data_IF_185774900482
#
_entry.id   IF_185774900482
#
_cell.length_a   1.000
_cell.length_b   1.000
_cell.length_c   1.000
_cell.angle_alpha   90.00
_cell.angle_beta   90.00
_cell.angle_gamma   90.00
#
_symmetry.space_group_name_H-M   'P 1'
#
loop_
_entity.id
_entity.type
_entity.pdbx_description
1 polymer ?
#
# COMPACT_ATOMS: atom_id res chain seq x y z
N UNK A 1 -4.97 2.37 27.35
CA UNK A 1 -5.58 1.26 26.59
C UNK A 1 -4.66 0.95 25.12
N UNK A 2 -4.14 -0.63 25.38
CA UNK A 2 -3.00 -0.94 25.04
C UNK A 2 -2.91 -1.12 23.24
N UNK A 3 -2.74 -0.16 22.68
CA UNK A 3 -2.62 0.20 21.09
C UNK A 3 -0.87 -0.74 20.39
N UNK A 4 -0.09 -1.09 21.37
CA UNK A 4 1.20 -1.39 20.65
C UNK A 4 1.80 -2.39 20.08
N UNK A 5 0.76 -3.61 20.59
CA UNK A 5 1.34 -5.05 19.87
C UNK A 5 0.16 -5.21 18.74
N UNK A 6 -1.07 -4.65 18.46
CA UNK A 6 -1.50 -4.39 17.09
C UNK A 6 -1.03 -3.51 16.24
N UNK A 7 -0.46 -2.23 16.36
CA UNK A 7 0.24 -1.63 15.38
C UNK A 7 1.71 -2.26 15.11
N UNK A 8 2.39 -2.57 15.80
CA UNK A 8 3.63 -3.28 15.46
C UNK A 8 3.48 -4.41 14.29
N UNK A 9 2.33 -5.20 14.62
CA UNK A 9 1.57 -6.46 13.57
C UNK A 9 1.41 -5.69 12.40
N UNK A 10 0.61 -4.27 11.95
CA UNK A 10 0.33 -3.98 10.65
C UNK A 10 1.41 -3.47 10.21
N UNK A 11 2.63 -2.94 10.68
CA UNK A 11 3.90 -2.22 10.42
C UNK A 11 4.44 -3.74 9.48
N UNK A 12 4.76 -4.73 10.25
CA UNK A 12 5.22 -5.93 10.12
C UNK A 12 4.56 -6.34 8.78
N UNK A 13 3.81 -6.38 8.81
CA UNK A 13 2.49 -6.91 7.41
C UNK A 13 3.04 -6.09 6.43
N UNK A 14 2.75 -4.61 6.30
CA UNK A 14 3.19 -3.92 5.25
C UNK A 14 4.23 -4.11 5.12
N UNK A 15 5.35 -4.02 5.55
CA UNK A 15 6.90 -4.91 5.32
C UNK A 15 7.11 -5.59 4.26
N UNK A 16 6.58 -7.06 4.61
CA UNK A 16 6.66 -8.21 4.17
C UNK A 16 5.64 -7.96 2.86
N UNK A 17 4.68 -7.55 2.48
CA UNK A 17 4.23 -6.91 1.66
C UNK A 17 4.68 -5.55 0.60
N UNK A 18 5.54 -4.96 0.79
CA UNK A 18 6.32 -4.51 0.15
C UNK A 18 7.54 -5.44 -0.56
N UNK A 19 8.33 -6.17 0.43
CA UNK A 19 9.02 -7.29 -0.17
C UNK A 19 8.44 -8.04 -1.33
N UNK A 20 7.38 -8.24 -1.14
CA UNK A 20 6.95 -9.19 -2.30
C UNK A 20 6.04 -8.09 -3.37
N UNK A 21 5.84 -6.74 -3.46
CA UNK A 21 5.87 -5.63 -4.53
C UNK A 21 7.11 -5.96 -5.35
N UNK A 22 8.42 -5.23 -4.57
CA UNK A 22 9.43 -5.11 -4.93
C UNK A 22 10.43 -6.44 -5.58
N UNK A 23 9.82 -7.41 -5.33
CA UNK A 23 10.25 -9.20 -6.10
C UNK A 23 9.80 -8.70 -7.76
N UNK A 24 8.41 -8.46 -7.52
CA UNK A 24 7.43 -9.03 -8.58
C UNK A 24 7.45 -7.57 -9.67
N UNK A 25 7.81 -6.36 -8.79
CA UNK A 25 7.58 -4.86 -9.60
C UNK A 25 7.99 -5.14 -11.05
N UNK A 26 9.39 -5.31 -10.96
CA UNK A 26 10.33 -5.64 -12.27
C UNK A 26 9.88 -6.30 -13.52
N UNK A 27 8.96 -7.54 -13.26
CA UNK A 27 8.23 -7.80 -13.65
C UNK A 27 6.61 -7.62 -14.52
N UNK A 28 5.76 -6.79 -13.22
CA UNK A 28 4.61 -6.05 -13.46
C UNK A 28 4.76 -4.68 -14.31
N UNK A 29 6.04 -4.18 -14.13
CA UNK A 29 6.93 -3.08 -15.29
C UNK A 29 7.02 -3.25 -16.70
N UNK A 30 7.44 -4.65 -17.01
CA UNK A 30 7.33 -5.13 -18.49
C UNK A 30 5.77 -5.35 -18.65
N UNK A 31 5.10 -5.30 -18.10
CA UNK A 31 3.52 -5.99 -19.02
C UNK A 31 2.94 -4.46 -18.75
N UNK A 32 2.50 -4.60 -19.97
CA UNK A 32 1.09 -3.00 -20.67
C UNK A 32 0.12 -3.00 -19.66
N UNK A 33 -0.58 -3.58 -18.98
CA UNK A 33 -1.58 -3.73 -18.37
C UNK A 33 -1.55 -3.45 -17.10
N UNK A 34 -0.30 -3.40 -16.41
CA UNK A 34 0.46 -2.93 -15.36
C UNK A 34 0.78 -1.86 -15.01
N UNK A 35 1.53 -1.35 -16.18
CA UNK A 35 2.79 -0.42 -16.31
C UNK A 35 1.92 0.90 -16.21
N UNK A 36 2.24 2.07 -14.92
CA UNK A 36 1.81 2.87 -15.23
C UNK A 36 0.80 3.21 -14.34
N UNK A 37 0.22 1.94 -13.73
CA UNK A 37 -1.24 1.76 -12.93
C UNK A 37 -0.71 1.77 -11.41
N UNK A 38 -1.86 1.81 -10.72
CA UNK A 38 -1.56 1.30 -9.10
C UNK A 38 -1.87 0.00 -9.02
N UNK A 39 -1.08 -0.56 -8.68
CA UNK A 39 -1.55 -2.00 -7.88
C UNK A 39 -1.51 -2.40 -6.32
N UNK A 40 -2.67 -3.15 -5.60
CA UNK A 40 -3.18 -3.17 -4.40
C UNK A 40 -2.41 -4.80 -3.99
N UNK A 41 -2.00 -4.84 -3.21
CA UNK A 41 -1.33 -6.37 -2.82
C UNK A 41 -1.76 -6.44 -1.05
N UNK A 42 -2.37 -7.47 -0.95
CA UNK A 42 -2.61 -7.95 0.12
C UNK A 42 -2.64 -9.73 0.24
N UNK A 43 -2.25 -9.79 0.73
CA UNK A 43 -1.63 -11.20 1.85
C UNK A 43 -0.90 -11.99 0.69
N UNK A 44 0.66 -11.42 -0.46
CA UNK A 44 1.22 -11.76 -1.28
C UNK A 44 0.84 -11.69 -1.68
N UNK A 45 -0.58 -11.20 -2.81
CA UNK A 45 -0.86 -11.65 -4.06
C UNK A 45 -1.45 -10.06 -4.49
N UNK A 46 -1.57 -10.05 -5.93
CA UNK A 46 -2.36 -8.33 -6.30
C UNK A 46 -3.98 -8.95 -6.54
N UNK A 47 -4.24 -7.95 -5.42
CA UNK A 47 -5.72 -7.96 -5.19
C UNK A 47 -6.98 -7.02 -5.96
N UNK A 48 -6.06 -6.31 -6.74
CA UNK A 48 -6.32 -5.17 -8.59
C UNK A 48 -5.40 -4.44 -8.27
N UNK A 49 -5.89 -3.75 -9.97
CA UNK A 49 -5.52 -2.80 -10.44
C UNK A 49 -6.27 -1.67 -10.63
N UNK A 50 -5.77 -0.36 -10.93
CA UNK A 50 -6.19 0.74 -11.48
C UNK A 50 -5.49 2.23 -11.35
N UNK A 51 -5.92 2.55 -12.47
CA UNK A 51 -5.03 3.71 -12.62
C UNK A 51 -5.17 5.17 -11.16
N UNK A 52 -6.00 4.86 -10.49
CA UNK A 52 -6.50 5.82 -9.08
C UNK A 52 -6.41 4.80 -7.97
N UNK A 53 -5.29 5.25 -7.59
CA UNK A 53 -5.17 4.77 -5.80
C UNK A 53 -6.06 4.74 -5.22
N UNK A 54 -6.97 6.15 -4.81
CA UNK A 54 -8.30 5.94 -4.23
C UNK A 54 -8.99 5.14 -4.56
N UNK A 55 -9.48 4.66 -5.85
CA UNK A 55 -10.75 3.85 -6.39
C UNK A 55 -10.12 2.88 -6.28
N UNK A 56 -8.85 2.08 -5.90
CA UNK A 56 -8.40 0.91 -5.68
C UNK A 56 -8.77 0.77 -4.67
N UNK A 57 -7.98 1.33 -3.63
CA UNK A 57 -8.32 1.44 -2.35
C UNK A 57 -10.07 1.27 -1.64
N UNK A 58 -10.90 1.85 -2.44
CA UNK A 58 -11.85 2.03 -1.97
C UNK A 58 -12.32 0.57 -2.39
N UNK A 59 -12.09 0.04 -4.02
CA UNK A 59 -12.32 -1.37 -4.17
C UNK A 59 -12.06 -2.82 -3.50
N UNK A 60 -11.08 -2.45 -2.54
CA UNK A 60 -10.08 -3.40 -2.15
C UNK A 60 -10.52 -3.35 -0.57
N UNK A 61 -11.14 -2.26 -0.26
CA UNK A 61 -11.79 -2.25 1.20
C UNK A 61 -13.10 -2.98 1.13
N UNK A 62 -14.00 -2.09 0.03
CA UNK A 62 -15.21 -2.91 -0.42
C UNK A 62 -15.91 -4.58 -0.43
N UNK A 63 -14.47 -4.94 -0.69
CA UNK A 63 -14.22 -6.70 -1.21
C UNK A 63 -13.67 -7.13 0.26
N UNK A 64 -12.85 -6.47 0.93
CA UNK A 64 -12.22 -7.74 2.39
C UNK A 64 -12.21 -6.90 3.40
N UNK A 65 -12.75 -6.06 3.60
CA UNK A 65 -12.96 -5.10 4.66
C UNK A 65 -11.75 -3.97 5.36
N UNK A 66 -11.39 -3.46 5.72
CA UNK A 66 -10.99 -2.10 6.48
C UNK A 66 -9.82 -2.89 6.74
N UNK A 67 -8.95 -3.19 6.21
CA UNK A 67 -7.27 -4.36 6.33
C UNK A 67 -6.21 -3.23 5.63
N UNK A 68 -5.10 -3.73 6.81
CA UNK A 68 -3.41 -3.32 5.97
C UNK A 68 -3.62 -4.14 4.83
N UNK A 69 -3.31 -2.94 3.53
CA UNK A 69 -3.31 -3.04 2.11
C UNK A 69 -2.15 -2.30 2.09
N UNK A 70 -1.33 -3.14 1.31
CA UNK A 70 -0.19 -2.50 0.18
C UNK A 70 -0.70 -1.75 -1.11
N UNK A 71 -0.23 -0.14 -0.88
CA UNK A 71 -0.68 -0.10 -2.82
C UNK A 71 0.47 0.63 -3.67
N UNK A 72 1.26 0.98 -4.43
CA UNK A 72 2.10 1.10 -5.02
C UNK A 72 1.87 1.53 -6.75
N UNK A 73 2.76 2.39 -7.32
CA UNK A 73 2.99 2.60 -8.71
C UNK A 73 3.21 1.64 -9.13
N UNK A 74 3.25 0.95 -10.39
CA UNK A 74 3.96 0.40 -11.22
C UNK A 74 4.84 1.07 -12.38
N UNK A 75 5.91 1.60 -11.94
CA UNK A 75 6.68 2.86 -12.59
C UNK A 75 8.26 2.35 -12.32
N UNK A 76 9.07 2.60 -13.50
CA UNK A 76 10.45 2.59 -13.62
C UNK A 76 10.45 3.93 -13.03
N UNK A 77 11.56 3.71 -11.95
CA UNK A 77 12.03 4.86 -10.57
C UNK A 77 12.19 4.34 -9.00
N UNK A 78 13.16 5.26 -8.67
CA UNK A 78 12.94 5.29 -6.96
C UNK A 78 11.93 5.74 -6.70
N UNK A 79 11.21 5.28 -5.54
CA UNK A 79 10.14 5.52 -4.63
C UNK A 79 9.69 7.06 -4.33
N UNK A 80 10.14 8.05 -4.57
CA UNK A 80 9.64 9.17 -2.92
C UNK A 80 9.02 9.43 -3.07
N UNK A 81 8.75 8.59 -1.43
CA UNK A 81 7.63 8.66 -0.04
C UNK A 81 8.15 9.82 0.47
N UNK A 82 7.30 11.25 0.24
CA UNK A 82 7.25 11.86 1.46
C UNK A 82 6.66 11.24 2.80
N UNK A 83 7.61 11.37 3.66
CA UNK A 83 6.79 11.30 5.14
C UNK A 83 6.15 12.48 5.62
N UNK A 84 4.86 12.73 5.94
CA UNK A 84 4.36 13.73 6.61
C UNK A 84 5.18 13.51 7.71
N UNK A 85 5.73 14.59 8.10
CA UNK A 85 6.14 14.93 9.62
C UNK A 85 4.92 14.67 10.61
N UNK A 86 4.26 13.63 11.32
CA UNK A 86 3.01 14.00 12.55
C UNK A 86 3.20 15.68 13.34
N UNK A 87 2.32 16.14 12.67
CA UNK A 87 2.34 17.89 13.15
C UNK A 87 1.62 17.23 14.11
N UNK A 88 1.89 17.86 15.42
CA UNK A 88 0.54 17.12 16.93
C UNK A 88 -0.33 18.68 17.19
N UNK A 89 -1.10 18.57 16.19
CA UNK A 89 -2.82 19.01 16.77
C UNK A 89 -2.88 19.39 18.01
N UNK A 90 -1.96 20.00 19.05
CA UNK A 90 -2.46 20.07 20.49
C UNK A 90 -4.05 20.80 20.27
N UNK A 91 -5.20 19.79 20.53
CA UNK A 91 -6.49 20.19 21.08
C UNK A 91 -6.04 20.57 22.45
N UNK A 92 -5.83 22.10 22.41
CA UNK A 92 -6.45 22.67 24.22
C UNK A 92 -8.23 22.76 23.70
N UNK A 93 -8.52 22.15 24.83
CA UNK A 93 -9.92 22.52 25.49
C UNK A 93 -10.55 23.99 25.95
#
# INVERSE_FOLDING_TARGET
MTEGPQQLKYILQVEEEREKFLKIRNKLVQEPSYRGKYVAIFQGKIVGCDDHKGKLAKAVYERYGYVPIYIDMVAIGERRVEVPSPELTRHEV
#
